data_IF_948576724744
#
_entry.id   IF_948576724744
#
_cell.length_a   1.000
_cell.length_b   1.000
_cell.length_c   1.000
_cell.angle_alpha   90.00
_cell.angle_beta   90.00
_cell.angle_gamma   90.00
#
_symmetry.space_group_name_H-M   'P 1'
#
loop_
_entity.id
_entity.type
_entity.pdbx_description
1 polymer ?
#
# COMPACT_ATOMS: atom_id res chain seq x y z
N UNK A 1 31.50 55.82 7.11
CA UNK A 1 30.77 56.07 5.57
C UNK A 1 29.67 54.69 6.17
N UNK A 2 28.35 55.03 6.04
CA UNK A 2 26.87 54.14 6.30
C UNK A 2 26.67 53.25 5.05
N UNK A 3 27.32 52.00 5.28
CA UNK A 3 26.40 50.90 4.39
C UNK A 3 25.11 51.15 3.82
N UNK A 4 24.86 51.41 2.88
CA UNK A 4 23.73 51.18 2.70
C UNK A 4 23.04 49.98 1.96
N UNK A 5 22.58 49.24 2.74
CA UNK A 5 21.76 47.81 2.78
C UNK A 5 20.77 48.23 1.73
N UNK A 6 20.97 47.96 0.20
CA UNK A 6 20.26 47.23 -0.87
C UNK A 6 19.11 46.16 0.24
N UNK A 7 17.91 46.71 0.29
CA UNK A 7 17.17 45.48 0.63
C UNK A 7 16.43 45.39 -0.79
N UNK A 8 16.71 43.67 -1.15
CA UNK A 8 15.86 43.31 -2.44
C UNK A 8 14.55 43.39 -2.25
N UNK A 9 13.62 44.07 -3.23
CA UNK A 9 12.56 43.62 -3.54
C UNK A 9 11.61 42.83 -4.27
N UNK A 10 10.91 41.78 -3.97
CA UNK A 10 9.99 40.79 -4.99
C UNK A 10 8.80 41.70 -5.48
N UNK A 11 8.94 41.85 -6.66
CA UNK A 11 8.06 42.45 -7.34
C UNK A 11 6.72 41.77 -8.04
N UNK A 12 5.64 41.45 -8.45
CA UNK A 12 4.39 41.08 -8.93
C UNK A 12 4.23 41.88 -10.25
N UNK A 13 3.88 41.15 -11.20
CA UNK A 13 3.76 41.46 -12.47
C UNK A 13 2.61 42.77 -12.51
N UNK A 14 2.02 42.61 -11.23
CA UNK A 14 0.91 43.93 -11.27
C UNK A 14 1.10 45.58 -10.42
N UNK A 15 2.82 45.12 -10.74
CA UNK A 15 3.60 46.35 -10.12
C UNK A 15 3.83 46.69 -8.70
N UNK A 16 3.29 45.51 -7.49
CA UNK A 16 2.89 46.03 -6.57
C UNK A 16 4.88 44.90 -5.72
N UNK A 17 5.39 45.54 -4.66
CA UNK A 17 6.33 45.28 -4.61
C UNK A 17 6.47 45.25 -3.05
N UNK A 18 7.39 44.05 -2.53
CA UNK A 18 7.32 43.44 -1.31
C UNK A 18 8.43 42.93 -0.69
N UNK A 19 8.98 43.48 0.34
CA UNK A 19 10.28 42.82 0.81
C UNK A 19 10.11 41.83 1.58
N UNK A 20 9.01 40.95 1.63
CA UNK A 20 9.20 39.30 1.73
C UNK A 20 8.86 37.91 0.79
N UNK A 21 9.38 37.11 -0.01
CA UNK A 21 9.33 36.63 -0.72
C UNK A 21 7.75 35.96 -0.51
N UNK A 22 7.17 35.79 0.97
CA UNK A 22 5.77 35.05 1.41
C UNK A 22 4.78 36.49 1.28
N UNK A 23 5.08 37.65 1.74
CA UNK A 23 4.21 38.35 1.26
C UNK A 23 3.79 38.43 -0.36
N UNK A 24 4.68 38.60 -1.03
CA UNK A 24 4.69 38.05 -2.56
C UNK A 24 4.00 37.11 -2.93
N UNK A 25 4.36 35.82 -2.41
CA UNK A 25 3.32 34.49 -2.96
C UNK A 25 1.71 34.82 -2.69
N UNK A 26 1.71 35.06 -1.21
CA UNK A 26 0.05 35.38 -0.60
C UNK A 26 -0.59 36.66 -1.43
N UNK A 27 -0.08 37.36 -1.75
CA UNK A 27 -0.24 38.45 -2.61
C UNK A 27 -1.09 37.78 -4.22
N UNK A 28 0.08 36.99 -4.78
CA UNK A 28 0.02 36.21 -6.02
C UNK A 28 -1.52 35.32 -6.28
N UNK A 29 -1.61 34.97 -4.90
CA UNK A 29 -2.90 33.72 -4.49
C UNK A 29 -4.10 34.69 -4.89
N UNK A 30 -4.22 35.98 -4.81
CA UNK A 30 -5.27 37.00 -4.64
C UNK A 30 -5.23 38.21 -5.75
N UNK A 31 -4.33 37.97 -6.33
CA UNK A 31 -3.81 39.31 -7.74
C UNK A 31 -4.62 38.70 -9.19
N UNK A 32 -5.67 39.37 -9.41
CA UNK A 32 -6.07 38.89 -11.07
C UNK A 32 -5.08 39.34 -12.14
N UNK A 33 -4.36 40.55 -12.07
CA UNK A 33 -3.41 40.43 -13.28
C UNK A 33 -2.57 38.71 -13.62
N UNK A 34 -1.71 38.70 -12.06
CA UNK A 34 -0.43 37.31 -12.27
C UNK A 34 -1.58 36.35 -12.58
N UNK A 35 -2.66 36.18 -12.09
CA UNK A 35 -3.78 34.61 -12.52
C UNK A 35 -3.71 35.01 -13.81
N UNK A 36 -4.16 36.29 -14.50
CA UNK A 36 -4.11 36.41 -16.14
C UNK A 36 -3.31 36.03 -17.16
N UNK A 37 -2.55 36.55 -16.26
CA UNK A 37 -1.36 35.98 -17.65
C UNK A 37 -0.61 34.00 -17.36
N UNK A 38 -0.92 33.94 -15.95
CA UNK A 38 -0.69 32.42 -15.90
C UNK A 38 -1.81 31.78 -16.92
N UNK A 39 -3.10 31.88 -16.83
CA UNK A 39 -3.79 31.04 -17.51
C UNK A 39 -4.29 31.68 -19.66
N UNK A 40 -3.03 32.51 -20.06
CA UNK A 40 -2.90 33.01 -21.44
C UNK A 40 -2.02 31.28 -22.01
N UNK A 41 -2.41 30.27 -22.39
CA UNK A 41 -1.71 29.28 -23.40
C UNK A 41 -0.93 30.14 -24.16
N UNK A 42 -0.05 29.43 -24.18
CA UNK A 42 0.97 29.70 -25.48
C UNK A 42 0.41 28.08 -26.29
N UNK A 43 0.16 28.22 -27.52
CA UNK A 43 -0.45 27.63 -28.87
C UNK A 43 -0.25 25.51 -28.38
N UNK A 44 1.39 26.20 -28.38
CA UNK A 44 1.99 24.81 -28.44
C UNK A 44 1.66 23.99 -27.40
N UNK A 45 1.40 24.62 -25.63
CA UNK A 45 1.61 23.64 -24.54
C UNK A 45 -0.21 22.92 -25.01
N UNK A 46 -1.56 23.49 -25.47
CA UNK A 46 -2.55 23.33 -25.42
C UNK A 46 -2.51 21.50 -26.73
N UNK A 47 -1.97 21.77 -27.88
CA UNK A 47 -1.78 20.48 -28.62
C UNK A 47 -1.11 19.69 -27.78
N UNK A 48 -0.06 19.51 -26.96
CA UNK A 48 0.57 18.73 -26.29
C UNK A 48 -0.22 18.08 -25.10
N UNK A 49 -1.08 18.86 -24.51
CA UNK A 49 -2.09 18.33 -23.77
C UNK A 49 -3.45 17.36 -23.67
N UNK A 50 -3.58 17.85 -25.25
CA UNK A 50 -4.90 17.60 -25.81
C UNK A 50 -4.62 15.84 -26.01
N UNK A 51 -3.14 15.59 -27.35
CA UNK A 51 -2.41 14.56 -27.66
C UNK A 51 -2.36 13.72 -26.08
N UNK A 52 -2.27 13.74 -24.97
CA UNK A 52 -1.69 13.03 -23.71
C UNK A 52 -3.47 12.67 -23.14
N UNK A 53 -4.33 13.49 -23.52
CA UNK A 53 -5.60 13.51 -23.00
C UNK A 53 -6.58 12.39 -24.16
N UNK A 54 -5.91 12.15 -25.38
CA UNK A 54 -6.62 10.86 -26.36
C UNK A 54 -5.46 10.01 -25.88
N UNK A 55 -4.55 9.77 -25.81
CA UNK A 55 -3.64 8.81 -25.16
C UNK A 55 -4.10 8.04 -24.17
N UNK A 56 -4.25 8.97 -23.09
CA UNK A 56 -5.25 8.76 -21.75
C UNK A 56 -6.58 7.78 -21.97
N UNK A 57 -7.30 7.91 -22.49
CA UNK A 57 -8.60 7.75 -22.80
C UNK A 57 -8.16 6.42 -23.71
N UNK A 58 -7.62 6.36 -24.79
CA UNK A 58 -7.54 4.94 -25.58
C UNK A 58 -6.71 4.13 -24.67
N UNK A 59 -5.91 4.43 -23.87
CA UNK A 59 -5.52 3.64 -22.64
C UNK A 59 -6.39 2.93 -21.74
N UNK A 60 -7.23 3.64 -21.30
CA UNK A 60 -8.74 3.22 -20.36
C UNK A 60 -9.71 2.64 -21.21
N UNK A 61 -9.78 2.84 -22.69
CA UNK A 61 -10.65 2.19 -23.44
C UNK A 61 -9.97 0.61 -23.61
N UNK A 62 -8.69 0.17 -23.52
CA UNK A 62 -8.19 -0.82 -23.41
C UNK A 62 -7.65 -1.52 -22.49
N UNK A 63 -8.13 -0.98 -21.40
CA UNK A 63 -7.75 -1.88 -19.98
C UNK A 63 -9.48 -2.12 -19.71
N UNK A 64 -10.35 -1.55 -20.65
CA UNK A 64 -11.79 -1.46 -20.29
C UNK A 64 -12.21 -3.14 -21.25
N UNK A 65 -11.59 -2.67 -22.05
CA UNK A 65 -11.61 -4.36 -23.40
C UNK A 65 -11.02 -5.27 -22.42
N UNK A 66 -9.86 -5.15 -21.70
CA UNK A 66 -9.35 -6.40 -21.39
C UNK A 66 -9.55 -6.98 -19.95
N UNK A 67 -10.21 -5.70 -19.28
CA UNK A 67 -11.07 -6.29 -18.01
C UNK A 67 -12.29 -7.08 -18.27
N UNK A 68 -12.97 -6.57 -19.68
CA UNK A 68 -14.34 -7.31 -19.94
C UNK A 68 -13.79 -9.15 -20.30
N UNK A 69 -12.98 -9.09 -20.96
CA UNK A 69 -12.33 -10.74 -21.61
C UNK A 69 -12.42 -11.55 -20.61
N UNK A 70 -11.30 -10.58 -19.82
CA UNK A 70 -11.08 -11.78 -18.30
C UNK A 70 -12.25 -12.16 -17.33
N UNK A 71 -13.03 -11.23 -17.51
CA UNK A 71 -14.56 -11.52 -16.65
C UNK A 71 -15.09 -12.54 -17.74
N UNK A 72 -15.29 -12.58 -18.67
CA UNK A 72 -16.00 -13.70 -19.32
C UNK A 72 -15.35 -15.25 -19.69
N UNK A 73 -13.77 -14.90 -19.73
CA UNK A 73 -13.26 -16.08 -19.31
C UNK A 73 -13.38 -16.63 -17.96
N UNK A 74 -13.79 -16.30 -16.78
CA UNK A 74 -13.62 -16.19 -15.70
C UNK A 74 -15.38 -16.67 -15.68
N UNK A 75 -16.21 -16.51 -16.50
CA UNK A 75 -17.43 -16.60 -16.48
C UNK A 75 -17.10 -18.19 -17.09
N UNK A 76 -16.49 -19.06 -18.15
CA UNK A 76 -16.70 -19.40 -18.80
C UNK A 76 -15.98 -20.56 -18.04
N UNK A 77 -14.63 -20.20 -17.32
CA UNK A 77 -14.49 -21.37 -16.33
C UNK A 77 -15.00 -22.19 -15.56
N UNK A 78 -15.73 -20.77 -14.94
CA UNK A 78 -16.95 -21.21 -14.02
C UNK A 78 -18.00 -22.34 -14.46
N UNK A 79 -18.83 -21.97 -15.58
CA UNK A 79 -19.63 -22.95 -16.78
C UNK A 79 -18.68 -24.20 -16.63
N UNK A 80 -17.82 -24.43 -17.50
CA UNK A 80 -16.91 -25.27 -17.40
C UNK A 80 -16.64 -26.49 -16.53
N UNK A 81 -16.47 -25.53 -14.80
CA UNK A 81 -16.77 -26.34 -13.91
C UNK A 81 -17.69 -27.01 -13.50
N UNK A 82 -19.22 -26.11 -14.01
CA UNK A 82 -19.81 -27.19 -13.74
C UNK A 82 -20.23 -28.24 -14.58
N UNK A 83 -20.23 -27.93 -15.72
CA UNK A 83 -20.52 -29.30 -16.80
C UNK A 83 -19.79 -30.30 -16.56
N UNK A 84 -18.84 -30.58 -16.15
CA UNK A 84 -18.09 -31.74 -15.83
C UNK A 84 -18.35 -32.35 -14.85
N UNK A 85 -19.11 -31.69 -13.63
CA UNK A 85 -19.37 -32.64 -12.62
C UNK A 85 -21.00 -32.86 -12.63
N UNK A 86 -21.40 -32.61 -13.55
CA UNK A 86 -22.77 -33.66 -14.32
C UNK A 86 -23.00 -34.77 -14.83
N UNK A 87 -21.57 -35.64 -15.20
CA UNK A 87 -21.81 -36.23 -15.72
C UNK A 87 -21.46 -37.66 -14.75
N UNK A 88 -21.59 -38.04 -13.29
CA UNK A 88 -21.11 -38.64 -12.47
C UNK A 88 -21.66 -38.24 -11.19
N UNK A 89 -22.98 -37.91 -10.74
CA UNK A 89 -23.66 -38.22 -10.14
C UNK A 89 -25.05 -39.30 -10.09
N UNK A 90 -24.77 -40.25 -10.13
CA UNK A 90 -25.12 -41.18 -9.21
C UNK A 90 -25.14 -40.96 -7.58
N UNK A 91 -26.13 -41.04 -6.80
CA UNK A 91 -26.38 -41.22 -5.32
C UNK A 91 -25.12 -40.48 -4.54
N UNK A 92 -24.97 -39.51 -3.96
CA UNK A 92 -24.38 -39.44 -2.58
C UNK A 92 -25.28 -38.19 -2.35
N UNK A 93 -26.22 -38.10 -1.55
CA UNK A 93 -27.05 -36.85 -0.72
C UNK A 93 -26.11 -36.60 0.49
N UNK A 94 -25.66 -35.11 0.41
CA UNK A 94 -24.61 -35.07 1.50
C UNK A 94 -22.91 -34.75 1.15
N UNK A 95 -22.90 -34.45 0.13
CA UNK A 95 -21.42 -33.64 0.18
C UNK A 95 -21.53 -32.40 0.20
N UNK A 96 -21.67 -31.65 1.01
CA UNK A 96 -20.70 -30.85 1.51
C UNK A 96 -19.31 -30.64 0.78
N UNK A 97 -18.85 -30.33 -0.14
CA UNK A 97 -17.54 -29.35 -0.58
C UNK A 97 -16.60 -28.98 0.41
N UNK A 98 -16.56 -29.40 1.64
CA UNK A 98 -15.65 -29.05 2.65
C UNK A 98 -14.05 -28.74 2.11
N UNK A 99 -13.74 -27.93 1.49
CA UNK A 99 -12.80 -27.06 1.10
C UNK A 99 -11.54 -26.69 1.65
N UNK A 100 -11.18 -27.90 2.70
CA UNK A 100 -9.86 -27.72 3.50
C UNK A 100 -9.23 -27.23 3.20
N UNK A 101 -8.78 -25.79 3.70
CA UNK A 101 -7.82 -24.90 3.74
C UNK A 101 -7.06 -25.24 4.79
N UNK A 102 -5.47 -25.42 4.02
CA UNK A 102 -4.62 -26.22 5.16
C UNK A 102 -3.77 -24.60 5.59
N UNK A 103 -4.41 -24.50 6.62
CA UNK A 103 -3.61 -23.14 7.51
C UNK A 103 -2.76 -23.06 7.66
N UNK A 104 -1.58 -22.39 7.17
CA UNK A 104 -0.17 -22.27 7.69
C UNK A 104 0.18 -22.12 9.38
N UNK A 105 0.80 -22.71 10.15
CA UNK A 105 0.88 -22.27 11.09
C UNK A 105 1.90 -20.33 11.19
N UNK A 106 1.34 -20.20 12.48
CA UNK A 106 1.74 -18.75 12.76
C UNK A 106 3.39 -18.72 13.15
N UNK A 107 4.01 -17.90 12.43
CA UNK A 107 5.29 -18.03 12.21
C UNK A 107 6.43 -18.91 11.05
N UNK A 108 5.11 -19.13 10.19
CA UNK A 108 4.91 -19.63 9.23
C UNK A 108 4.65 -20.07 7.81
N UNK A 109 4.33 -18.04 7.93
CA UNK A 109 3.33 -17.80 6.70
C UNK A 109 3.95 -17.93 4.95
N UNK A 110 3.21 -18.45 4.55
CA UNK A 110 3.68 -18.87 2.69
C UNK A 110 3.88 -17.04 2.14
N UNK A 111 4.53 -16.45 1.72
CA UNK A 111 5.12 -15.60 1.05
C UNK A 111 5.56 -15.94 -0.73
N UNK A 112 5.41 -16.79 -0.94
CA UNK A 112 5.81 -17.30 -2.27
C UNK A 112 5.25 -16.33 -3.12
N UNK A 113 3.83 -16.43 -2.68
CA UNK A 113 2.67 -15.89 -3.59
C UNK A 113 2.51 -14.05 -3.71
N UNK A 114 3.45 -13.71 -3.15
CA UNK A 114 3.70 -11.95 -2.92
C UNK A 114 4.53 -11.57 -4.17
N UNK A 115 3.92 -11.05 -5.50
CA UNK A 115 4.56 -10.69 -6.31
C UNK A 115 5.24 -9.49 -6.25
N UNK A 116 6.69 -9.54 -7.49
CA UNK A 116 7.78 -8.90 -7.22
C UNK A 116 7.14 -7.06 -6.91
N UNK A 117 6.07 -7.05 -7.50
CA UNK A 117 4.95 -5.57 -7.71
C UNK A 117 4.71 -5.30 -6.57
N UNK A 118 3.68 -6.04 -5.92
CA UNK A 118 3.37 -6.05 -4.74
C UNK A 118 4.58 -5.65 -3.32
N UNK A 119 5.82 -6.13 -3.65
CA UNK A 119 6.90 -5.75 -2.24
C UNK A 119 7.09 -4.25 -2.73
N UNK A 120 7.09 -4.39 -3.96
CA UNK A 120 7.59 -2.77 -4.69
C UNK A 120 6.62 -1.54 -4.10
N UNK A 121 5.47 -2.24 -4.21
CA UNK A 121 4.02 -1.18 -3.49
C UNK A 121 4.60 -0.96 -2.16
N UNK A 122 4.75 -1.84 -1.28
CA UNK A 122 4.74 -2.01 -0.02
C UNK A 122 6.03 -1.10 0.28
N UNK A 123 7.35 -1.09 -0.08
CA UNK A 123 8.60 -0.55 -0.01
C UNK A 123 8.32 1.29 -0.39
N UNK A 124 7.22 1.45 -1.40
CA UNK A 124 7.09 2.52 -1.74
C UNK A 124 6.27 3.50 -0.85
N UNK A 125 5.64 2.31 0.36
CA UNK A 125 4.80 2.82 1.34
C UNK A 125 5.88 3.51 2.73
N UNK A 126 6.96 3.40 2.89
CA UNK A 126 7.83 3.75 3.61
C UNK A 126 7.74 3.33 5.22
N UNK A 127 6.78 4.21 5.95
CA UNK A 127 6.37 4.17 7.35
C UNK A 127 5.79 2.94 7.53
N UNK A 128 4.72 3.14 6.16
CA UNK A 128 3.56 1.93 6.56
C UNK A 128 3.93 0.80 5.75
N UNK A 129 5.32 0.58 5.11
CA UNK A 129 6.01 -0.53 4.41
C UNK A 129 5.47 -1.95 5.27
N UNK A 130 5.91 -2.01 6.31
CA UNK A 130 5.29 -3.24 7.51
C UNK A 130 3.89 -3.78 7.40
N UNK A 131 3.18 -2.58 7.91
CA UNK A 131 1.26 -2.85 7.87
C UNK A 131 1.32 -3.26 6.37
N UNK A 132 1.46 -2.96 5.30
CA UNK A 132 0.84 -2.95 3.78
C UNK A 132 1.52 -4.45 3.38
N UNK A 133 2.60 -4.76 4.08
CA UNK A 133 3.10 -5.90 3.51
C UNK A 133 2.52 -7.42 4.55
N UNK A 134 2.02 -6.91 5.71
CA UNK A 134 1.58 -7.49 6.43
C UNK A 134 0.33 -7.85 5.81
N UNK A 135 -0.75 -6.51 5.49
CA UNK A 135 -1.75 -6.91 5.09
C UNK A 135 -2.21 -7.82 3.77
N UNK A 136 -0.73 -7.77 2.83
CA UNK A 136 -1.28 -8.47 1.87
C UNK A 136 -0.61 -10.27 2.35
N UNK A 137 0.21 -10.04 3.19
CA UNK A 137 0.34 -11.79 3.37
C UNK A 137 -0.67 -12.51 4.41
N UNK A 138 -1.64 -11.88 5.04
CA UNK A 138 -2.71 -11.95 5.80
C UNK A 138 -3.83 -12.25 4.42
N UNK A 139 -3.91 -11.69 3.51
CA UNK A 139 -5.02 -11.93 2.64
C UNK A 139 -5.35 -13.16 1.88
N UNK A 140 -4.23 -13.67 2.19
CA UNK A 140 -4.38 -15.38 1.68
C UNK A 140 -4.68 -16.04 2.69
N UNK A 141 -5.49 -16.68 2.46
CA UNK A 141 -6.42 -17.83 3.39
C UNK A 141 -5.84 -18.67 4.29
N UNK A 142 -4.51 -19.56 3.10
CA UNK A 142 -3.69 -20.00 4.42
C UNK A 142 -2.88 -19.24 5.12
N UNK A 143 -2.82 -18.18 5.17
CA UNK A 143 -2.17 -17.50 6.26
C UNK A 143 -2.90 -16.44 7.36
N UNK A 144 -4.51 -17.47 7.31
CA UNK A 144 -5.07 -16.62 8.26
C UNK A 144 -4.88 -17.18 9.66
N UNK A 145 -4.12 -17.52 10.34
CA UNK A 145 -3.45 -18.06 11.53
C UNK A 145 -3.57 -17.62 12.77
N UNK A 146 -4.05 -15.70 12.55
CA UNK A 146 -4.13 -15.20 13.73
C UNK A 146 -5.29 -14.69 14.12
N UNK A 147 -6.34 -14.60 15.25
CA UNK A 147 -7.69 -14.02 15.63
C UNK A 147 -7.32 -13.71 17.45
N UNK A 148 -8.33 -12.53 16.26
CA UNK A 148 -8.74 -12.12 18.34
C UNK A 148 -9.87 -11.80 18.89
N UNK A 149 -9.76 -13.04 19.86
CA UNK A 149 -11.26 -13.45 20.18
C UNK A 149 -11.71 -12.60 21.29
N UNK A 150 -11.21 -11.68 21.98
CA UNK A 150 -11.86 -10.65 22.31
C UNK A 150 -11.05 -9.09 22.20
N UNK A 151 -11.40 -8.12 21.80
CA UNK A 151 -10.48 -6.44 21.69
C UNK A 151 -10.48 -6.36 22.69
N UNK A 152 -10.77 -6.68 23.98
CA UNK A 152 -10.58 -6.01 25.04
C UNK A 152 -9.32 -6.48 26.16
N UNK A 153 -8.65 -7.92 24.94
CA UNK A 153 -7.85 -8.54 26.08
C UNK A 153 -6.74 -8.58 25.51
N UNK A 154 -5.82 -8.37 26.60
CA UNK A 154 -4.38 -8.26 25.52
C UNK A 154 -3.35 -9.38 25.28
N UNK A 155 -4.77 -10.37 24.53
CA UNK A 155 -4.16 -11.80 24.17
C UNK A 155 -5.11 -12.14 22.46
N UNK A 156 -4.07 -12.94 22.12
CA UNK A 156 -4.64 -13.47 20.17
C UNK A 156 -4.54 -15.16 20.55
N UNK A 157 -4.91 -15.42 19.77
CA UNK A 157 -5.12 -16.95 19.33
C UNK A 157 -4.36 -16.82 18.06
N UNK A 158 -3.01 -17.94 18.00
CA UNK A 158 -2.33 -18.24 16.96
C UNK A 158 -2.61 -19.81 16.65
N UNK A 159 -2.52 -20.10 15.59
CA UNK A 159 -2.26 -21.21 14.94
C UNK A 159 -1.07 -22.37 15.15
N UNK A 160 -0.95 -23.36 15.68
CA UNK A 160 0.22 -24.16 15.57
C UNK A 160 0.11 -25.18 15.01
N UNK A 161 1.35 -25.94 14.22
CA UNK A 161 2.22 -26.90 13.24
C UNK A 161 1.35 -28.37 13.15
N UNK A 162 0.82 -28.41 14.89
CA UNK A 162 0.12 -29.76 14.53
C UNK A 162 -2.10 -28.45 14.67
N UNK A 163 -2.00 -27.92 14.33
CA UNK A 163 -3.19 -27.56 13.83
C UNK A 163 -3.87 -27.23 15.07
N UNK A 164 -3.34 -27.35 16.16
CA UNK A 164 -4.14 -26.88 17.63
C UNK A 164 -3.47 -24.85 17.40
N UNK A 165 -4.73 -24.45 18.14
CA UNK A 165 -4.77 -22.65 18.60
C UNK A 165 -3.63 -22.81 20.25
N UNK A 166 -3.14 -21.35 19.87
CA UNK A 166 -2.79 -21.12 21.72
C UNK A 166 -2.84 -19.36 21.80
N UNK A 167 -2.96 -19.16 23.06
CA UNK A 167 -3.48 -17.94 23.34
C UNK A 167 -1.52 -17.56 23.42
N UNK A 168 -1.72 -16.10 22.76
CA UNK A 168 0.02 -15.96 23.13
C UNK A 168 -0.52 -13.87 23.69
N UNK A 169 0.46 -13.30 24.27
CA UNK A 169 0.34 -11.73 24.24
C UNK A 169 0.28 -11.44 22.88
N UNK A 170 -1.11 -9.84 22.78
CA UNK A 170 -0.56 -9.50 21.67
C UNK A 170 0.38 -8.77 21.36
N UNK A 171 1.10 -7.95 22.23
CA UNK A 171 2.02 -7.48 21.62
C UNK A 171 2.97 -8.32 21.40
N UNK A 172 3.60 -9.46 21.99
CA UNK A 172 4.52 -10.71 21.44
C UNK A 172 4.41 -10.62 20.36
N UNK A 173 2.97 -10.99 19.31
CA UNK A 173 2.82 -11.45 18.50
C UNK A 173 2.76 -10.39 17.50
N UNK A 174 2.56 -8.99 17.73
CA UNK A 174 2.98 -7.66 16.99
C UNK A 174 4.18 -7.71 16.71
N UNK A 175 5.05 -7.57 17.57
CA UNK A 175 6.43 -7.57 17.98
C UNK A 175 6.87 -8.76 16.70
N UNK A 176 6.56 -9.90 16.23
CA UNK A 176 6.45 -11.33 15.81
C UNK A 176 6.57 -10.69 14.11
N UNK A 177 5.76 -10.32 14.08
CA UNK A 177 5.16 -10.14 13.22
C UNK A 177 6.12 -8.76 12.19
N UNK A 178 6.07 -7.16 12.78
CA UNK A 178 7.03 -6.40 13.00
C UNK A 178 8.19 -7.09 12.56
N UNK A 179 8.56 -7.46 13.19
CA UNK A 179 10.18 -8.16 13.09
C UNK A 179 10.29 -8.88 11.72
N UNK A 180 9.35 -9.69 11.26
CA UNK A 180 8.84 -10.51 9.91
C UNK A 180 8.98 -9.85 8.99
N UNK A 181 7.56 -8.99 9.04
CA UNK A 181 7.71 -7.43 7.67
C UNK A 181 8.90 -7.06 7.31
N UNK A 182 9.65 -6.46 8.73
CA UNK A 182 10.96 -5.55 8.32
C UNK A 182 12.06 -6.23 8.05
N UNK A 183 12.20 -7.47 8.10
CA UNK A 183 13.00 -8.30 7.83
C UNK A 183 13.42 -8.62 6.43
N UNK A 184 11.85 -8.98 5.90
CA UNK A 184 11.46 -9.41 4.46
C UNK A 184 11.59 -8.26 3.82
N UNK A 185 11.01 -6.32 4.30
CA UNK A 185 11.18 -5.82 3.45
C UNK A 185 12.91 -5.59 3.05
N UNK A 186 13.75 -5.46 4.49
CA UNK A 186 15.23 -5.44 4.13
C UNK A 186 15.90 -6.11 3.10
N UNK A 187 15.45 -6.94 3.04
CA UNK A 187 15.82 -8.08 1.77
C UNK A 187 15.46 -7.75 0.63
N UNK A 188 14.58 -7.37 0.39
CA UNK A 188 13.96 -6.92 -0.85
C UNK A 188 14.40 -6.08 -1.05
N UNK A 189 14.63 -4.77 -0.69
CA UNK A 189 15.21 -3.37 -1.12
C UNK A 189 16.52 -3.42 -0.99
N UNK A 190 17.43 -4.39 0.01
CA UNK A 190 18.94 -4.44 -0.55
C UNK A 190 19.02 -5.51 -1.81
N UNK A 191 17.97 -6.01 -2.32
CA UNK A 191 18.31 -6.63 -3.91
C UNK A 191 18.19 -5.34 -4.88
N UNK A 192 19.23 -5.66 -5.90
CA UNK A 192 19.15 -4.40 -7.14
C UNK A 192 17.98 -4.32 -8.26
N UNK A 193 17.32 -5.72 -7.69
CA UNK A 193 16.08 -5.88 -8.32
C UNK A 193 15.37 -4.98 -8.31
N UNK A 194 14.77 -5.13 -7.15
CA UNK A 194 13.55 -4.48 -6.57
C UNK A 194 14.06 -3.07 -6.16
N UNK A 195 15.20 -2.73 -6.24
CA UNK A 195 15.25 -1.29 -5.59
C UNK A 195 15.70 -0.54 -6.86
N UNK A 196 16.11 -0.87 -8.04
CA UNK A 196 16.31 -0.29 -9.52
C UNK A 196 14.80 0.20 -9.88
N UNK A 197 13.86 -0.08 -9.50
CA UNK A 197 12.20 0.02 -9.90
C UNK A 197 11.57 1.54 -8.97
N UNK A 198 12.52 1.47 -7.71
CA UNK A 198 11.94 2.35 -7.23
C UNK A 198 12.72 3.82 -7.10
N UNK A 199 11.57 4.78 -7.56
CA UNK A 199 12.71 6.42 -7.76
C UNK A 199 13.74 6.69 -6.72
N UNK A 200 14.98 7.06 -7.02
CA UNK A 200 15.62 7.84 -6.23
C UNK A 200 15.17 8.73 -4.70
N UNK A 201 14.16 9.51 -4.71
CA UNK A 201 13.50 10.16 -3.76
C UNK A 201 12.95 8.82 -2.76
N UNK A 202 12.44 7.94 -3.55
CA UNK A 202 11.80 7.04 -2.61
C UNK A 202 13.13 5.72 -1.86
N UNK A 203 13.90 5.19 -2.75
CA UNK A 203 14.77 4.77 -2.18
C UNK A 203 15.51 5.62 -0.83
N UNK A 204 16.10 6.80 -0.99
CA UNK A 204 16.48 7.57 0.03
C UNK A 204 15.56 7.61 1.02
N UNK A 205 14.18 7.97 0.80
CA UNK A 205 13.20 7.76 1.95
C UNK A 205 13.07 6.39 2.90
N UNK A 206 13.32 5.19 2.31
CA UNK A 206 13.20 4.47 2.21
C UNK A 206 14.64 4.02 3.79
N UNK A 207 15.86 4.29 3.03
CA UNK A 207 16.50 4.36 3.93
C UNK A 207 16.87 5.30 5.41
N UNK A 208 16.19 5.81 4.88
CA UNK A 208 15.71 6.87 6.81
C UNK A 208 15.08 6.92 7.39
N UNK A 209 13.88 5.59 6.35
CA UNK A 209 13.12 4.90 7.76
C UNK A 209 13.73 4.02 8.47
N UNK A 210 14.68 3.28 7.26
CA UNK A 210 15.47 1.89 7.77
C UNK A 210 16.14 2.11 9.29
N UNK A 211 16.81 3.55 8.75
CA UNK A 211 17.88 4.13 10.25
C UNK A 211 16.82 4.42 11.07
N UNK A 212 16.36 5.08 10.97
CA UNK A 212 14.68 5.45 12.14
C UNK A 212 14.60 4.03 13.02
N UNK A 213 14.20 3.35 12.04
CA UNK A 213 13.71 2.07 12.65
C UNK A 213 14.77 1.11 13.65
N UNK A 214 15.98 1.45 13.51
CA UNK A 214 16.90 0.90 13.99
C UNK A 214 17.26 0.96 15.07
N UNK A 215 17.38 3.13 15.26
CA UNK A 215 17.72 3.80 15.93
C UNK A 215 16.88 4.21 16.55
N UNK A 216 15.54 3.42 17.03
CA UNK A 216 14.49 3.96 17.64
C UNK A 216 14.29 3.93 19.55
N UNK A 217 15.09 4.43 19.95
CA UNK A 217 15.11 4.26 20.90
C UNK A 217 14.36 4.95 22.32
N UNK A 218 13.25 5.94 21.51
CA UNK A 218 11.62 6.75 21.97
C UNK A 218 11.00 5.48 21.76
N UNK A 219 11.37 3.92 20.66
CA UNK A 219 10.25 2.87 20.93
C UNK A 219 9.05 4.14 19.84
N UNK A 220 9.32 4.76 19.18
CA UNK A 220 7.64 5.20 18.67
C UNK A 220 7.41 5.38 16.83
N UNK A 221 8.74 4.95 16.20
CA UNK A 221 8.34 4.24 14.68
C UNK A 221 7.64 2.77 15.48
N UNK A 222 8.51 2.10 16.26
CA UNK A 222 7.85 0.72 16.58
C UNK A 222 6.57 0.56 16.48
N UNK A 223 6.14 1.74 17.93
CA UNK A 223 5.15 1.29 18.25
C UNK A 223 3.89 1.94 17.14
N UNK A 224 4.16 2.99 16.53
CA UNK A 224 3.19 3.45 15.45
C UNK A 224 2.83 2.00 14.10
N UNK A 225 3.65 1.21 13.66
CA UNK A 225 3.97 0.22 13.25
C UNK A 225 2.69 -0.72 13.80
N UNK A 226 2.91 -1.60 14.87
CA UNK A 226 2.31 -2.00 15.98
C UNK A 226 0.85 -1.86 16.04
N UNK A 227 0.74 -0.23 16.03
CA UNK A 227 -0.84 0.02 16.59
C UNK A 227 -1.41 -0.23 15.17
N UNK A 228 -0.75 0.19 13.84
CA UNK A 228 -1.24 -0.04 12.76
C UNK A 228 -1.51 -1.71 12.67
N UNK A 229 -0.87 -2.47 12.65
CA UNK A 229 -0.96 -4.16 12.63
C UNK A 229 -2.15 -4.36 13.58
N UNK A 230 -2.20 -4.09 14.86
CA UNK A 230 -3.06 -4.44 15.74
C UNK A 230 -4.43 -3.67 15.12
N UNK A 231 -4.63 -2.30 14.59
CA UNK A 231 -5.71 -2.25 13.58
C UNK A 231 -6.26 -3.08 12.45
N UNK A 232 -5.14 -3.72 11.57
CA UNK A 232 -5.29 -4.79 10.65
C UNK A 232 -6.12 -6.05 11.33
N UNK A 233 -5.11 -6.62 12.33
CA UNK A 233 -5.48 -7.88 12.63
C UNK A 233 -7.34 -7.85 13.44
N UNK A 234 -7.45 -6.39 14.01
CA UNK A 234 -8.71 -6.32 14.42
C UNK A 234 -10.11 -6.42 13.10
N UNK A 235 -9.64 -5.64 12.32
CA UNK A 235 -10.04 -5.63 11.01
C UNK A 235 -10.67 -6.93 10.12
N UNK A 236 -9.73 -7.88 10.11
CA UNK A 236 -9.62 -9.26 9.69
C UNK A 236 -10.34 -10.37 10.71
N UNK A 237 -10.50 -10.05 12.00
CA UNK A 237 -10.81 -10.64 13.05
C UNK A 237 -12.69 -10.59 12.47
N UNK A 238 -13.08 -9.26 12.44
CA UNK A 238 -14.45 -8.73 12.10
C UNK A 238 -15.00 -9.43 10.57
N UNK A 239 -14.23 -9.43 9.84
CA UNK A 239 -14.49 -9.93 8.43
C UNK A 239 -14.61 -11.15 8.63
N UNK A 240 -14.17 -12.05 9.26
CA UNK A 240 -14.52 -13.90 9.26
C UNK A 240 -15.41 -13.91 10.41
N UNK A 241 -16.06 -13.02 11.03
CA UNK A 241 -17.46 -13.40 11.39
C UNK A 241 -18.68 -12.86 10.47
N UNK A 242 -18.73 -12.86 9.40
CA UNK A 242 -19.71 -12.22 8.31
C UNK A 242 -19.78 -13.66 7.04
#
# INVERSE_FOLDING_TARGET
>A
MREQNTTSLFSCTCGKSYTHKKSLLLHQKTCSTYKNQIISPTSEEDNSNQALREEINELKEKQIIELNELKDQIKTLKNSNTTQNASNIQNNTNSHNNVTININPFGQENVDMISPECFIHCLNRIYNSSPALAEQIYSYSENQNIRIPNKNKPYVSVQLENGKSKLQLLEKVLDEIENFCYTLLEEKFTDPEYRQQMSEMKQRAFENYMNAYENDDKGTVKKNIRNALKLLLLNMTEEAKQ
#
